data_IF_838635985082
#
_entry.id   IF_838635985082
#
_cell.length_a   1.000
_cell.length_b   1.000
_cell.length_c   1.000
_cell.angle_alpha   90.00
_cell.angle_beta   90.00
_cell.angle_gamma   90.00
#
_symmetry.space_group_name_H-M   'P 1'
#
loop_
_entity.id
_entity.type
_entity.pdbx_description
1 polymer ?
#
# COMPACT_ATOMS: atom_id res chain seq x y z
N UNK A 1 -23.05 -12.11 -4.45
CA UNK A 1 -21.61 -11.79 -4.49
C UNK A 1 -22.10 -10.08 -3.52
N UNK A 2 -21.14 -10.54 -2.31
CA UNK A 2 -20.79 -9.21 -1.68
C UNK A 2 -20.15 -8.51 -2.18
N UNK A 3 -19.98 -7.40 -2.55
CA UNK A 3 -19.15 -6.09 -2.90
C UNK A 3 -17.96 -6.18 -1.75
N UNK A 4 -16.84 -6.39 -1.55
CA UNK A 4 -16.57 -6.30 -0.36
C UNK A 4 -15.53 -4.73 -0.69
N UNK A 5 -16.59 -4.00 0.12
CA UNK A 5 -16.48 -2.83 0.62
C UNK A 5 -15.05 -2.10 1.21
N UNK A 6 -13.70 -3.07 1.31
CA UNK A 6 -12.50 -2.98 1.36
C UNK A 6 -11.80 -2.63 0.38
N UNK A 7 -12.57 -2.59 -1.25
CA UNK A 7 -12.23 -1.84 -2.54
C UNK A 7 -12.74 -0.86 -2.77
N UNK A 8 -13.54 -0.41 -2.17
CA UNK A 8 -14.37 0.88 -2.69
C UNK A 8 -13.76 1.82 -1.72
N UNK A 9 -13.68 2.95 -2.86
CA UNK A 9 -13.07 4.22 -2.24
C UNK A 9 -14.31 5.01 -2.38
N UNK A 10 -14.53 5.38 -1.00
CA UNK A 10 -15.42 6.58 -0.49
C UNK A 10 -15.72 7.91 -1.43
N UNK A 11 -16.64 8.33 -1.49
CA UNK A 11 -16.68 10.01 -2.01
C UNK A 11 -16.39 10.62 -0.91
N UNK A 12 -15.91 11.91 -1.10
CA UNK A 12 -15.98 12.83 0.16
C UNK A 12 -17.14 12.96 0.40
N UNK A 13 -17.43 13.29 1.30
CA UNK A 13 -19.13 14.05 1.61
C UNK A 13 -19.04 15.25 1.80
N UNK A 14 -17.48 16.33 2.43
CA UNK A 14 -17.58 17.39 2.45
C UNK A 14 -16.10 17.52 2.08
N UNK A 15 -15.46 18.94 2.42
CA UNK A 15 -14.33 19.61 2.19
C UNK A 15 -13.67 19.62 3.93
N UNK A 16 -14.18 19.08 4.97
CA UNK A 16 -13.75 19.72 6.15
C UNK A 16 -12.57 19.58 6.20
N UNK A 17 -11.50 20.00 7.12
CA UNK A 17 -10.48 19.45 7.65
C UNK A 17 -10.02 18.16 8.48
N UNK A 18 -11.13 17.01 8.89
CA UNK A 18 -11.50 15.81 9.41
C UNK A 18 -11.24 15.02 8.46
N UNK A 19 -12.00 15.17 7.51
CA UNK A 19 -11.97 14.16 6.08
C UNK A 19 -11.13 14.36 5.67
N UNK A 20 -10.04 15.03 5.59
CA UNK A 20 -8.48 15.09 4.83
C UNK A 20 -7.99 14.36 5.98
N UNK A 21 -8.07 14.26 6.86
CA UNK A 21 -6.84 13.35 8.38
C UNK A 21 -8.03 11.73 7.52
N UNK A 22 -9.30 11.50 7.46
CA UNK A 22 -9.88 10.24 7.32
C UNK A 22 -9.64 9.60 5.99
N UNK A 23 -9.01 9.85 5.25
CA UNK A 23 -9.35 9.95 3.73
C UNK A 23 -7.33 9.02 3.52
N UNK A 24 -6.50 10.38 4.30
CA UNK A 24 -5.22 9.97 4.96
C UNK A 24 -5.17 8.60 5.34
N UNK A 25 -5.65 8.63 6.72
CA UNK A 25 -5.83 7.45 7.72
C UNK A 25 -6.13 6.43 6.40
N UNK A 26 -7.16 6.31 5.53
CA UNK A 26 -7.78 5.22 4.64
C UNK A 26 -6.40 5.00 3.36
N UNK A 27 -6.13 5.97 2.87
CA UNK A 27 -4.72 5.81 2.51
C UNK A 27 -3.34 5.10 3.46
N UNK A 28 -3.07 5.33 4.51
CA UNK A 28 -2.52 4.78 5.00
C UNK A 28 -2.48 3.39 5.69
N UNK A 29 -4.02 2.78 5.80
CA UNK A 29 -4.60 1.86 6.32
C UNK A 29 -3.67 0.73 4.81
N UNK A 30 -4.67 1.37 3.75
CA UNK A 30 -4.28 0.63 2.29
C UNK A 30 -2.75 0.37 2.13
N UNK A 31 -1.78 1.37 1.83
CA UNK A 31 -0.51 1.33 2.49
C UNK A 31 -0.26 -0.07 3.29
N UNK A 32 -0.29 -0.33 4.82
CA UNK A 32 0.06 -1.16 5.78
C UNK A 32 -0.61 -2.22 5.47
N UNK A 33 -2.22 -3.27 4.45
CA UNK A 33 -2.02 -3.95 4.08
C UNK A 33 -1.29 -4.42 2.86
N UNK A 34 -1.16 -3.51 1.96
CA UNK A 34 -0.41 -3.88 1.08
C UNK A 34 1.26 -4.81 1.45
N UNK A 35 1.70 -4.06 2.55
CA UNK A 35 3.44 -4.02 2.98
C UNK A 35 3.10 -5.62 3.50
N UNK A 36 2.03 -5.89 4.32
CA UNK A 36 1.66 -7.27 4.72
C UNK A 36 1.48 -8.18 3.70
N UNK A 37 0.68 -7.87 2.54
CA UNK A 37 0.73 -8.89 1.41
C UNK A 37 2.07 -8.97 0.06
N UNK A 38 2.86 -8.01 0.22
CA UNK A 38 4.40 -8.49 0.07
C UNK A 38 5.06 -9.49 1.21
N UNK A 39 4.87 -9.04 2.28
CA UNK A 39 5.34 -9.71 3.14
C UNK A 39 5.17 -11.70 2.86
N UNK A 40 4.12 -11.88 3.03
CA UNK A 40 2.91 -12.63 2.30
C UNK A 40 3.32 -13.05 0.77
N UNK A 41 3.35 -12.82 -0.12
CA UNK A 41 3.86 -13.24 -1.73
C UNK A 41 5.45 -14.06 -1.36
N UNK A 42 6.67 -13.17 -0.62
CA UNK A 42 7.55 -13.39 -0.60
C UNK A 42 8.14 -14.28 -0.09
N UNK A 43 7.35 -14.85 1.07
CA UNK A 43 7.24 -15.94 1.75
C UNK A 43 6.56 -16.90 1.32
N UNK A 44 5.64 -16.99 0.20
CA UNK A 44 5.22 -18.06 -0.37
C UNK A 44 5.75 -18.02 -1.92
N UNK A 45 6.61 -17.30 -2.51
CA UNK A 45 7.40 -17.91 -3.49
C UNK A 45 8.72 -18.47 -2.93
N UNK A 46 9.17 -18.27 -1.94
CA UNK A 46 10.26 -18.90 -1.03
C UNK A 46 9.76 -20.46 -0.67
N UNK A 47 8.26 -20.58 -0.51
CA UNK A 47 7.30 -22.07 -0.15
C UNK A 47 7.31 -22.74 -1.41
N UNK A 48 7.28 -21.84 -2.97
CA UNK A 48 7.04 -22.72 -3.51
C UNK A 48 7.61 -24.05 -4.15
N UNK A 49 7.04 -24.58 -3.87
CA UNK A 49 7.76 -26.45 -3.93
C UNK A 49 8.24 -27.58 -3.06
N UNK A 50 8.38 -26.56 -2.02
CA UNK A 50 8.80 -26.85 -0.80
C UNK A 50 7.91 -27.69 0.48
N UNK A 51 7.71 -28.72 0.44
CA UNK A 51 7.09 -29.28 2.05
C UNK A 51 7.84 -28.78 3.45
N UNK A 52 7.17 -27.25 3.76
CA UNK A 52 7.39 -26.92 4.71
C UNK A 52 6.18 -27.09 5.93
N UNK A 53 6.87 -26.94 7.25
CA UNK A 53 6.06 -26.98 8.31
C UNK A 53 5.49 -25.54 8.92
N UNK A 54 4.21 -25.60 9.74
CA UNK A 54 3.93 -24.47 9.96
C UNK A 54 4.85 -23.23 10.82
N UNK A 55 5.86 -24.07 11.87
CA UNK A 55 6.98 -23.64 12.34
C UNK A 55 7.53 -22.97 11.25
N UNK A 56 8.36 -23.55 10.58
CA UNK A 56 9.22 -23.12 8.93
C UNK A 56 8.36 -21.38 8.30
N UNK A 57 7.12 -21.73 8.40
CA UNK A 57 6.35 -20.91 7.46
C UNK A 57 6.29 -19.57 8.54
N UNK A 58 6.20 -19.72 9.73
CA UNK A 58 6.02 -18.54 10.81
C UNK A 58 7.22 -17.71 10.98
N UNK A 59 8.39 -18.54 10.97
CA UNK A 59 9.67 -18.24 11.07
C UNK A 59 10.42 -17.17 9.75
N UNK A 60 10.00 -17.64 8.50
CA UNK A 60 10.22 -17.35 7.49
C UNK A 60 9.69 -15.62 7.49
N UNK A 61 7.99 -15.61 8.23
CA UNK A 61 7.27 -14.57 7.92
C UNK A 61 7.24 -13.94 8.41
N UNK A 62 8.04 -14.30 10.49
CA UNK A 62 8.51 -13.22 11.36
C UNK A 62 9.80 -12.27 10.86
N UNK A 63 10.79 -13.87 9.78
CA UNK A 63 12.23 -13.04 9.56
C UNK A 63 11.68 -11.48 8.33
N UNK A 64 10.46 -11.92 7.57
CA UNK A 64 10.46 -10.77 6.28
C UNK A 64 9.17 -9.76 7.05
N UNK A 65 8.76 -9.50 7.98
CA UNK A 65 7.85 -8.88 8.71
C UNK A 65 8.26 -7.85 9.22
N UNK A 66 9.55 -7.78 9.60
CA UNK A 66 10.60 -7.27 10.03
C UNK A 66 11.22 -6.22 9.00
N UNK A 67 11.56 -6.38 7.78
CA UNK A 67 12.15 -5.59 6.57
C UNK A 67 11.14 -4.70 6.09
N UNK A 68 11.19 -3.45 5.55
CA UNK A 68 10.74 -2.50 4.73
C UNK A 68 10.24 -2.64 3.66
N UNK A 69 9.61 -2.39 2.72
CA UNK A 69 8.38 -2.38 1.67
C UNK A 69 9.44 -2.75 0.30
N UNK A 70 10.39 -1.82 0.62
CA UNK A 70 12.01 -1.21 -0.30
C UNK A 70 12.94 -2.55 -0.31
N UNK A 71 12.54 -3.48 0.74
CA UNK A 71 13.87 -4.22 1.04
C UNK A 71 13.56 -5.44 0.56
N UNK A 72 11.35 -5.69 0.83
CA UNK A 72 10.94 -7.22 0.49
C UNK A 72 11.06 -6.71 -0.96
N UNK A 73 10.36 -5.79 -1.44
CA UNK A 73 10.80 -5.64 -2.69
C UNK A 73 11.74 -6.09 -3.48
N UNK A 74 12.83 -5.67 -3.16
CA UNK A 74 14.65 -5.68 -3.83
C UNK A 74 14.63 -7.66 -3.33
N UNK A 75 14.10 -8.27 -2.57
CA UNK A 75 14.14 -9.42 -2.54
C UNK A 75 13.03 -10.39 -2.97
N UNK A 76 12.01 -9.73 -3.28
CA UNK A 76 11.23 -10.55 -4.47
C UNK A 76 11.74 -10.71 -5.98
N UNK A 77 12.12 -9.31 -6.56
CA UNK A 77 13.05 -8.81 -8.11
C UNK A 77 14.20 -10.53 -7.92
N UNK A 78 14.98 -10.40 -6.82
CA UNK A 78 16.24 -11.33 -6.90
C UNK A 78 15.89 -12.75 -7.50
N UNK A 79 14.71 -13.15 -7.03
CA UNK A 79 14.19 -14.33 -7.26
C UNK A 79 13.36 -14.98 -8.59
N UNK A 80 13.53 -13.34 -9.30
CA UNK A 80 12.87 -13.72 -11.00
C UNK A 80 11.62 -14.01 -10.96
N UNK A 81 10.60 -13.61 -9.61
CA UNK A 81 9.26 -14.69 -9.81
C UNK A 81 8.10 -13.22 -10.35
N UNK A 82 8.86 -12.17 -10.15
CA UNK A 82 7.46 -11.32 -10.21
C UNK A 82 7.14 -10.80 -11.72
N UNK A 83 6.30 -10.68 -12.59
CA UNK A 83 5.91 -10.28 -13.98
C UNK A 83 6.63 -8.79 -13.87
N UNK A 84 7.31 -8.32 -15.12
CA UNK A 84 7.45 -6.67 -15.35
C UNK A 84 6.45 -6.20 -14.92
N UNK A 85 5.31 -6.05 -15.02
CA UNK A 85 4.33 -5.10 -15.06
C UNK A 85 3.56 -5.39 -13.60
N UNK A 86 3.43 -6.36 -12.80
CA UNK A 86 3.57 -5.90 -11.64
C UNK A 86 4.56 -5.60 -11.03
N UNK A 87 5.76 -5.40 -10.91
CA UNK A 87 6.68 -4.98 -10.59
C UNK A 87 7.05 -3.55 -10.82
N UNK A 88 6.70 -2.83 -12.08
CA UNK A 88 6.78 -1.39 -12.30
C UNK A 88 5.59 -1.01 -11.15
N UNK A 89 4.64 -1.44 -10.99
CA UNK A 89 3.23 -1.29 -10.25
C UNK A 89 3.70 -1.02 -8.83
N UNK A 90 3.88 -2.45 -8.53
CA UNK A 90 4.59 -2.19 -6.81
C UNK A 90 5.99 -1.25 -6.49
N UNK A 91 6.84 -0.74 -7.49
CA UNK A 91 7.39 0.17 -7.95
C UNK A 91 7.12 1.58 -7.30
N UNK A 92 5.77 2.11 -8.10
CA UNK A 92 5.07 2.88 -8.37
C UNK A 92 4.17 3.00 -6.58
N UNK A 93 3.93 2.18 -6.55
CA UNK A 93 2.88 2.29 -4.85
C UNK A 93 4.41 2.51 -3.96
N UNK A 94 5.34 1.81 -4.21
CA UNK A 94 6.44 2.08 -2.95
C UNK A 94 6.79 3.89 -3.21
N UNK A 95 7.04 4.56 -4.07
CA UNK A 95 7.51 5.73 -4.63
C UNK A 95 6.50 6.89 -3.18
N UNK A 96 4.95 6.19 -4.00
CA UNK A 96 4.13 7.18 -3.55
C UNK A 96 3.72 6.83 -1.92
N UNK A 97 3.75 5.26 -1.34
CA UNK A 97 3.69 5.11 0.06
C UNK A 97 4.80 5.83 0.72
N UNK A 98 5.72 6.07 0.02
CA UNK A 98 7.18 7.05 0.75
C UNK A 98 7.08 8.69 0.99
N UNK A 99 6.27 9.09 -0.07
CA UNK A 99 5.97 10.43 -0.39
C UNK A 99 4.51 10.34 0.97
N UNK A 100 3.30 10.13 1.04
CA UNK A 100 2.57 9.84 1.62
C UNK A 100 2.50 9.92 3.52
N UNK A 101 3.65 9.20 3.37
CA UNK A 101 4.26 8.85 5.15
C UNK A 101 4.97 10.15 5.66
N UNK A 102 6.21 10.10 4.57
CA UNK A 102 7.37 11.65 4.93
C UNK A 102 7.11 12.51 4.94
N UNK A 103 6.28 13.47 3.69
CA UNK A 103 5.82 13.99 2.75
C UNK A 103 4.79 15.02 2.70
N UNK A 104 3.51 13.94 2.70
CA UNK A 104 2.08 14.77 2.24
C UNK A 104 1.93 16.03 2.93
N UNK A 105 1.43 15.57 3.97
CA UNK A 105 1.38 17.21 4.87
C UNK A 105 1.72 18.19 4.63
N UNK A 106 3.26 18.24 4.66
CA UNK A 106 4.17 19.14 4.56
C UNK A 106 4.37 19.92 3.00
N UNK A 107 4.24 19.50 2.07
CA UNK A 107 4.07 19.46 0.51
C UNK A 107 2.30 20.24 0.58
N UNK A 108 1.55 19.84 1.26
CA UNK A 108 -0.22 20.23 0.86
C UNK A 108 -0.16 21.08 2.12
N UNK A 109 0.74 21.26 2.99
CA UNK A 109 0.43 22.12 3.95
C UNK A 109 -0.37 23.83 3.85
N UNK A 110 0.15 24.30 2.25
CA UNK A 110 -0.64 25.62 1.94
C UNK A 110 -2.11 25.37 1.36
N UNK A 111 -1.98 23.86 0.56
CA UNK A 111 -3.51 23.45 -0.09
C UNK A 111 -4.55 23.55 1.37
N UNK A 112 -4.08 22.56 2.75
CA UNK A 112 -4.62 22.18 3.43
C UNK A 112 -5.53 23.77 4.29
N UNK A 113 -5.38 25.07 4.15
CA UNK A 113 -5.91 25.76 4.75
C UNK A 113 -6.90 26.48 3.70
N UNK A 114 -7.40 26.20 2.59
CA UNK A 114 -8.55 26.68 1.84
C UNK A 114 -9.28 25.46 1.20
N UNK A 115 -10.79 25.94 1.41
CA UNK A 115 -11.98 24.64 0.81
C UNK A 115 -11.44 23.89 -0.53
N UNK A 116 -11.20 24.39 -1.51
CA UNK A 116 -10.71 24.03 -2.84
C UNK A 116 -9.47 23.17 -2.67
N UNK A 117 -8.21 23.73 -1.96
CA UNK A 117 -7.41 23.04 -1.68
C UNK A 117 -7.36 21.79 -1.08
N UNK A 118 -8.37 21.66 0.49
CA UNK A 118 -8.45 20.29 1.03
C UNK A 118 -9.51 19.49 -0.26
N UNK A 119 -10.58 19.82 -1.50
CA UNK A 119 -10.66 19.35 -1.88
C UNK A 119 -10.16 18.67 -2.89
N UNK A 120 -9.18 19.20 -3.46
CA UNK A 120 -7.27 18.28 -4.38
C UNK A 120 -6.92 17.32 -3.17
N UNK A 121 -6.61 17.52 -2.24
CA UNK A 121 -5.65 16.85 -1.36
C UNK A 121 -7.12 15.37 -1.40
N UNK A 122 -7.99 15.98 -1.18
CA UNK A 122 -8.89 13.87 -1.17
C UNK A 122 -9.15 13.60 -2.61
N UNK A 123 -9.01 14.47 -3.68
CA UNK A 123 -9.35 13.72 -5.25
C UNK A 123 -7.74 12.84 -5.06
N UNK A 124 -6.84 13.58 -4.48
CA UNK A 124 -5.14 13.22 -4.53
C UNK A 124 -5.12 11.66 -3.67
N UNK A 125 -5.94 12.00 -2.28
CA UNK A 125 -5.93 10.62 -1.58
C UNK A 125 -6.65 9.67 -2.21
N UNK A 126 -7.60 10.12 -2.39
CA UNK A 126 -8.44 8.90 -3.31
C UNK A 126 -7.52 8.32 -4.59
N UNK A 127 -6.96 8.83 -5.43
CA UNK A 127 -6.18 8.20 -6.29
C UNK A 127 -4.58 7.25 -6.00
N UNK A 128 -4.44 8.05 -4.61
CA UNK A 128 -3.47 6.64 -4.10
C UNK A 128 -3.57 5.64 -3.47
N UNK A 129 -5.20 5.57 -2.67
CA UNK A 129 -5.90 4.48 -2.30
C UNK A 129 -6.13 3.39 -2.86
N UNK A 130 -6.37 4.09 -4.53
CA UNK A 130 -6.62 3.13 -6.10
C UNK A 130 -5.30 2.48 -5.90
N UNK A 131 -4.47 3.55 -6.24
CA UNK A 131 -2.97 2.52 -6.66
C UNK A 131 -2.65 1.62 -5.40
N UNK A 132 -3.09 1.61 -3.80
CA UNK A 132 -2.58 0.83 -3.34
C UNK A 132 -3.52 -0.58 -2.95
N UNK A 133 -4.71 -0.18 -3.76
CA UNK A 133 -5.72 -1.45 -3.39
C UNK A 133 -5.60 -1.88 -4.94
N UNK A 134 -4.79 -1.25 -6.54
CA UNK A 134 -4.30 -2.41 -7.50
C UNK A 134 -3.24 -3.10 -7.04
N UNK A 135 -2.13 -2.32 -6.43
CA UNK A 135 -1.30 -3.32 -6.31
C UNK A 135 -1.40 -3.67 -4.85
N UNK A 136 -2.16 -3.94 -4.02
CA UNK A 136 -2.32 -5.40 -3.39
C UNK A 136 -2.86 -6.10 -4.23
N UNK A 137 -4.49 -6.05 -4.99
CA UNK A 137 -4.99 -7.08 -5.70
C UNK A 137 -3.57 -8.22 -6.30
N UNK A 138 -2.72 -7.07 -7.17
CA UNK A 138 -1.88 -7.76 -7.63
C UNK A 138 -0.55 -8.17 -7.32
N UNK A 139 -0.76 -8.17 -5.90
CA UNK A 139 0.51 -9.29 -4.70
C UNK A 139 -0.12 -10.28 -4.37
#
# INVERSE_FOLDING_TARGET
MVSDSRYEVPEPEDCDPKEVFAFFGLASYQVQVLEKSLVIMVVAFRCKGLHITRREFDSLYAENSMKTFGQLLSKARKSNSIPNDIDSLLKDALLKRNWLIHHYFADCAVQFTTEIGRRQMLDELQSLIRIFIDADLAA
#
